data_IF_123638575467
#
_entry.id   IF_123638575467
#
_cell.length_a   1.000
_cell.length_b   1.000
_cell.length_c   1.000
_cell.angle_alpha   90.00
_cell.angle_beta   90.00
_cell.angle_gamma   90.00
#
_symmetry.space_group_name_H-M   'P 1'
#
loop_
_entity.id
_entity.type
_entity.pdbx_description
1 polymer ?
#
# COMPACT_ATOMS: atom_id res chain seq x y z
N UNK A 1 -5.74 25.67 -8.50
CA UNK A 1 -6.94 24.78 -7.13
C UNK A 1 -7.52 25.38 -6.63
N UNK A 2 -8.29 26.22 -6.67
CA UNK A 2 -9.50 26.42 -6.13
C UNK A 2 -10.98 26.08 -6.87
N UNK A 3 -10.79 25.79 -8.39
CA UNK A 3 -11.81 25.19 -9.15
C UNK A 3 -12.32 23.42 -8.43
N UNK A 4 -11.34 22.87 -7.86
CA UNK A 4 -11.28 21.33 -7.45
C UNK A 4 -12.11 21.54 -6.40
N UNK A 5 -12.18 22.58 -5.38
CA UNK A 5 -12.80 22.40 -4.22
C UNK A 5 -14.14 22.42 -3.67
N UNK A 6 -14.75 23.57 -4.87
CA UNK A 6 -16.04 23.25 -5.10
C UNK A 6 -16.76 22.08 -5.74
N UNK A 7 -16.01 21.52 -6.16
CA UNK A 7 -16.49 20.03 -6.96
C UNK A 7 -16.68 18.86 -6.19
N UNK A 8 -15.38 18.83 -5.21
CA UNK A 8 -15.73 18.04 -3.55
C UNK A 8 -16.71 18.19 -3.03
N UNK A 9 -16.71 19.56 -2.25
CA UNK A 9 -18.09 19.99 -1.72
C UNK A 9 -19.21 19.50 -2.40
N UNK A 10 -19.40 20.12 -3.54
CA UNK A 10 -20.86 19.26 -4.19
C UNK A 10 -21.13 18.04 -4.18
N UNK A 11 -20.00 17.15 -4.73
CA UNK A 11 -20.19 15.78 -4.56
C UNK A 11 -20.42 15.07 -3.40
N UNK A 12 -20.11 15.35 -2.23
CA UNK A 12 -20.04 15.33 -1.11
C UNK A 12 -21.52 15.37 -0.40
N UNK A 13 -21.69 16.27 -0.42
CA UNK A 13 -22.86 17.36 -0.22
C UNK A 13 -24.38 16.70 -1.04
N UNK A 14 -24.22 15.73 -2.11
CA UNK A 14 -25.24 15.77 -3.22
C UNK A 14 -25.42 14.11 -2.83
N UNK A 15 -24.26 13.41 -2.50
CA UNK A 15 -24.00 12.41 -1.77
C UNK A 15 -24.95 11.41 -1.26
N UNK A 16 -25.40 12.02 -0.02
CA UNK A 16 -26.64 11.49 0.70
C UNK A 16 -28.01 11.61 0.02
N UNK A 17 -27.96 12.66 -0.17
CA UNK A 17 -29.51 13.09 -0.81
C UNK A 17 -29.79 12.34 -1.53
N UNK A 18 -28.89 11.92 -2.60
CA UNK A 18 -29.38 10.74 -4.18
C UNK A 18 -29.54 9.64 -3.48
N UNK A 19 -28.60 9.16 -2.60
CA UNK A 19 -28.61 7.29 -1.81
C UNK A 19 -29.95 7.79 -1.23
N UNK A 20 -30.09 8.24 -0.44
CA UNK A 20 -31.70 8.11 -0.33
C UNK A 20 -33.14 8.18 -0.92
N UNK A 21 -32.69 9.13 -2.11
CA UNK A 21 -33.40 9.36 -3.45
C UNK A 21 -33.99 8.09 -3.84
N UNK A 22 -32.42 7.11 -4.11
CA UNK A 22 -32.28 5.83 -5.04
C UNK A 22 -32.76 5.12 -4.03
N UNK A 23 -32.67 5.04 -2.51
CA UNK A 23 -33.12 4.02 -1.76
C UNK A 23 -34.80 3.96 -1.79
N UNK A 24 -35.59 5.17 -1.75
CA UNK A 24 -36.49 5.56 -1.82
C UNK A 24 -37.49 4.62 -3.36
N UNK A 25 -37.03 5.30 -4.33
CA UNK A 25 -37.39 4.56 -5.77
C UNK A 25 -37.64 3.32 -5.67
N UNK A 26 -36.51 2.48 -5.12
CA UNK A 26 -36.24 0.81 -4.82
C UNK A 26 -37.46 0.56 -4.32
N UNK A 27 -37.91 0.98 -2.95
CA UNK A 27 -38.98 1.03 -2.42
C UNK A 27 -39.76 0.88 -2.84
N UNK A 28 -40.29 2.20 -3.74
CA UNK A 28 -41.58 2.57 -4.38
C UNK A 28 -41.75 1.43 -5.68
N UNK A 29 -40.45 0.74 -6.12
CA UNK A 29 -40.87 -0.48 -7.21
C UNK A 29 -41.14 -1.76 -6.42
N UNK A 30 -40.46 -2.07 -5.36
CA UNK A 30 -41.48 -2.98 -4.80
C UNK A 30 -42.49 -3.32 -4.13
N UNK A 31 -43.06 -1.94 -3.79
CA UNK A 31 -44.74 -1.40 -3.67
C UNK A 31 -44.97 -1.56 -4.71
N UNK A 32 -44.88 -1.15 -5.83
CA UNK A 32 -45.58 -1.51 -7.07
C UNK A 32 -45.72 -2.69 -7.77
N UNK A 33 -44.58 -3.67 -7.29
CA UNK A 33 -45.13 -5.29 -7.25
C UNK A 33 -45.63 -5.87 -6.88
N UNK A 34 -45.84 -5.71 -5.37
CA UNK A 34 -46.53 -6.09 -4.54
C UNK A 34 -48.29 -5.93 -5.12
N UNK A 35 -48.46 -4.31 -5.32
CA UNK A 35 -49.86 -4.01 -5.94
C UNK A 35 -50.40 -4.13 -7.27
N UNK A 36 -49.54 -4.90 -7.74
CA UNK A 36 -49.61 -5.13 -9.31
C UNK A 36 -49.72 -6.77 -9.69
N UNK A 37 -48.82 -7.15 -9.05
CA UNK A 37 -48.52 -8.72 -9.22
C UNK A 37 -49.18 -9.65 -7.95
N UNK A 38 -49.23 -9.13 -6.75
CA UNK A 38 -49.34 -9.46 -5.44
C UNK A 38 -50.59 -8.92 -4.95
N UNK A 39 -51.56 -8.63 -5.42
CA UNK A 39 -52.85 -7.54 -5.00
C UNK A 39 -52.33 -7.08 -3.20
N UNK A 40 -51.42 -6.64 -3.23
CA UNK A 40 -51.00 -5.58 -2.07
C UNK A 40 -50.49 -6.52 -0.79
N UNK A 41 -49.90 -7.89 -1.21
CA UNK A 41 -49.54 -8.69 -0.23
C UNK A 41 -47.76 -9.32 -0.66
N UNK A 42 -47.62 -9.36 0.31
CA UNK A 42 -45.97 -9.86 0.25
C UNK A 42 -45.43 -10.70 -0.41
N UNK A 43 -44.42 -10.39 -1.61
CA UNK A 43 -43.98 -11.59 -2.69
C UNK A 43 -43.42 -12.75 -1.83
N UNK A 44 -44.39 -13.58 -1.82
CA UNK A 44 -44.01 -14.93 -0.88
C UNK A 44 -44.83 -16.44 -2.26
N UNK A 45 -44.23 -17.18 -1.76
CA UNK A 45 -44.41 -18.05 -2.95
C UNK A 45 -45.59 -19.01 -3.12
N UNK A 46 -46.47 -18.53 -1.93
CA UNK A 46 -47.95 -19.14 -1.63
C UNK A 46 -49.22 -18.30 -2.21
N UNK A 47 -48.44 -17.59 -3.76
CA UNK A 47 -49.84 -17.23 -4.46
C UNK A 47 -49.96 -18.18 -5.53
N UNK A 48 -51.80 -18.84 -5.20
CA UNK A 48 -52.08 -20.50 -5.73
C UNK A 48 -51.96 -20.23 -7.48
N UNK A 49 -51.48 -18.91 -8.28
CA UNK A 49 -51.50 -18.48 -9.60
C UNK A 49 -50.28 -18.70 -10.36
N UNK A 50 -48.93 -18.60 -10.03
CA UNK A 50 -48.38 -18.04 -10.55
C UNK A 50 -47.17 -19.60 -11.09
N UNK A 51 -46.35 -19.44 -11.90
CA UNK A 51 -45.51 -20.44 -12.90
C UNK A 51 -43.95 -20.24 -11.86
N UNK A 52 -43.31 -21.21 -11.34
CA UNK A 52 -42.39 -21.37 -10.72
C UNK A 52 -41.73 -20.51 -11.32
N UNK A 53 -40.89 -20.29 -12.99
CA UNK A 53 -40.20 -20.02 -13.55
C UNK A 53 -40.37 -17.66 -13.34
N UNK A 54 -41.41 -17.97 -13.37
CA UNK A 54 -41.98 -16.68 -13.25
C UNK A 54 -41.57 -15.45 -11.68
N UNK A 55 -42.15 -16.99 -10.38
CA UNK A 55 -42.23 -16.98 -9.34
C UNK A 55 -40.22 -16.19 -8.80
N UNK A 56 -39.36 -17.04 -9.18
CA UNK A 56 -37.81 -16.83 -9.66
C UNK A 56 -37.20 -15.90 -9.98
N UNK A 57 -37.75 -14.87 -11.14
CA UNK A 57 -37.82 -13.49 -11.34
C UNK A 57 -38.41 -13.01 -10.82
N UNK A 58 -39.89 -12.83 -10.38
CA UNK A 58 -39.98 -11.58 -9.07
C UNK A 58 -39.30 -11.74 -7.79
N UNK A 59 -38.81 -12.97 -7.47
CA UNK A 59 -37.55 -13.21 -6.14
C UNK A 59 -36.03 -12.47 -6.53
N UNK A 60 -35.93 -13.07 -8.04
CA UNK A 60 -34.71 -11.95 -8.26
C UNK A 60 -34.98 -10.70 -8.11
N UNK A 61 -35.93 -9.99 -8.60
CA UNK A 61 -36.57 -8.46 -8.91
C UNK A 61 -36.43 -8.07 -6.84
N UNK A 62 -36.96 -8.69 -6.32
CA UNK A 62 -37.12 -8.81 -5.18
C UNK A 62 -35.78 -7.89 -3.91
N UNK A 63 -34.81 -9.61 -3.86
CA UNK A 63 -33.41 -9.47 -3.91
C UNK A 63 -32.85 -8.74 -4.63
N UNK A 64 -33.03 -8.04 -5.88
CA UNK A 64 -31.72 -6.43 -5.88
C UNK A 64 -32.13 -5.12 -5.80
N UNK A 65 -33.77 -5.18 -5.57
CA UNK A 65 -34.26 -3.63 -5.41
C UNK A 65 -34.04 -3.56 -3.40
N UNK A 66 -33.59 -4.90 -2.84
CA UNK A 66 -33.59 -5.00 -1.21
C UNK A 66 -32.22 -4.70 -1.19
N UNK A 67 -31.03 -5.36 -1.58
CA UNK A 67 -30.26 -5.01 -1.84
C UNK A 67 -29.68 -4.08 -2.11
N UNK A 68 -30.36 -3.00 -3.09
CA UNK A 68 -30.11 -1.63 -3.85
C UNK A 68 -30.08 -0.60 -2.44
N UNK A 69 -31.84 -1.33 -1.67
CA UNK A 69 -31.77 -0.23 -0.52
C UNK A 69 -31.34 0.02 0.46
N UNK A 70 -30.46 -1.38 1.03
CA UNK A 70 -29.54 -1.78 1.59
C UNK A 70 -28.07 -0.77 1.80
N UNK A 71 -27.69 -1.06 0.70
CA UNK A 71 -26.34 -0.42 0.28
C UNK A 71 -26.21 0.97 0.23
N UNK A 72 -27.81 1.96 -0.32
CA UNK A 72 -27.66 2.78 -0.39
C UNK A 72 -28.66 3.36 1.25
N UNK A 73 -28.63 2.89 1.85
CA UNK A 73 -28.94 3.24 3.14
C UNK A 73 -27.79 3.58 4.34
N UNK A 74 -26.63 2.40 3.26
CA UNK A 74 -25.61 2.29 4.41
C UNK A 74 -24.54 3.60 3.73
N UNK A 75 -24.72 3.50 2.63
CA UNK A 75 -23.90 5.03 2.18
C UNK A 75 -24.48 6.38 2.23
N UNK A 76 -26.05 6.41 2.57
CA UNK A 76 -26.33 7.63 3.10
C UNK A 76 -26.24 7.76 5.06
N UNK A 77 -26.20 6.55 5.62
CA UNK A 77 -25.72 7.02 7.15
C UNK A 77 -23.90 6.71 7.44
N UNK A 78 -23.30 6.74 6.51
CA UNK A 78 -21.99 7.20 6.58
C UNK A 78 -21.63 8.50 5.83
N UNK A 79 -22.77 8.98 5.55
CA UNK A 79 -22.36 10.81 4.58
C UNK A 79 -23.67 11.56 5.25
N UNK A 80 -24.15 11.15 5.89
CA UNK A 80 -25.27 11.59 7.04
C UNK A 80 -24.79 12.60 8.10
N UNK A 81 -23.21 12.22 8.14
CA UNK A 81 -22.77 13.40 9.45
C UNK A 81 -22.44 14.43 8.96
N UNK A 82 -22.65 14.89 7.51
CA UNK A 82 -23.00 16.47 6.50
C UNK A 82 -23.48 16.91 6.72
N UNK A 83 -24.78 16.65 6.45
CA UNK A 83 -25.98 17.15 6.52
C UNK A 83 -26.38 17.98 8.01
N UNK A 84 -26.81 19.46 8.08
CA UNK A 84 -27.39 20.03 9.21
C UNK A 84 -29.07 20.81 8.47
N UNK A 85 -29.99 19.72 9.05
CA UNK A 85 -31.23 20.55 8.91
C UNK A 85 -32.16 19.28 9.20
N UNK A 86 -33.51 19.86 10.00
CA UNK A 86 -34.84 18.40 10.15
C UNK A 86 -35.69 18.70 8.62
N UNK A 87 -35.39 18.39 7.84
CA UNK A 87 -36.09 18.39 6.52
C UNK A 87 -36.87 17.06 6.66
N UNK A 88 -38.91 17.46 7.00
CA UNK A 88 -39.50 16.25 7.02
C UNK A 88 -39.77 15.68 6.04
N UNK A 89 -39.71 16.02 4.65
CA UNK A 89 -39.50 14.91 3.53
C UNK A 89 -38.56 13.76 3.57
N UNK A 90 -37.41 14.01 4.33
CA UNK A 90 -36.67 12.85 4.37
C UNK A 90 -36.94 11.91 5.24
N UNK A 91 -37.54 12.55 6.39
CA UNK A 91 -38.35 11.43 7.34
C UNK A 91 -39.54 10.43 7.14
N UNK A 92 -40.06 11.07 5.99
CA UNK A 92 -40.73 10.18 5.17
C UNK A 92 -40.99 9.13 4.54
N UNK A 93 -39.75 9.70 3.77
CA UNK A 93 -39.04 8.17 2.66
C UNK A 93 -38.02 7.60 3.27
N UNK A 94 -38.19 8.11 4.72
CA UNK A 94 -37.20 6.88 5.02
C UNK A 94 -38.45 5.82 6.00
N UNK A 95 -38.93 6.60 6.48
CA UNK A 95 -40.89 5.78 6.99
C UNK A 95 -41.13 4.85 5.68
N UNK A 96 -41.25 5.30 4.83
CA UNK A 96 -41.71 4.43 3.81
C UNK A 96 -40.87 3.15 3.55
N UNK A 97 -39.38 3.43 3.03
CA UNK A 97 -38.49 2.44 3.21
C UNK A 97 -38.44 1.53 4.39
N UNK A 98 -38.51 1.85 5.28
CA UNK A 98 -38.76 0.64 6.77
C UNK A 98 -40.21 0.12 6.69
N UNK A 99 -41.35 1.01 6.21
CA UNK A 99 -42.48 0.19 6.05
C UNK A 99 -42.41 -1.05 4.71
N UNK A 100 -41.69 -0.75 3.54
CA UNK A 100 -41.71 -1.62 2.62
C UNK A 100 -40.72 -2.72 2.97
N UNK A 101 -38.93 -2.55 3.76
CA UNK A 101 -38.23 -3.24 4.18
C UNK A 101 -39.34 -3.99 5.47
N UNK A 102 -39.79 -3.33 6.67
CA UNK A 102 -40.49 -4.53 7.55
C UNK A 102 -41.54 -5.74 7.06
N UNK A 103 -42.14 -5.64 6.14
CA UNK A 103 -43.11 -6.86 5.44
C UNK A 103 -42.05 -7.55 4.99
N UNK A 104 -40.21 -7.56 4.82
CA UNK A 104 -39.65 -8.78 4.13
C UNK A 104 -38.19 -9.17 5.55
N UNK A 105 -38.70 -8.58 6.62
CA UNK A 105 -37.99 -8.83 7.94
C UNK A 105 -39.08 -9.43 9.23
N UNK A 106 -38.61 -11.15 8.83
CA UNK A 106 -39.11 -12.06 9.85
C UNK A 106 -38.54 -12.59 10.61
N UNK A 107 -38.17 -12.80 11.94
CA UNK A 107 -37.30 -13.81 11.99
C UNK A 107 -36.00 -14.47 12.59
N UNK A 108 -35.46 -13.56 12.91
CA UNK A 108 -33.91 -13.11 14.10
C UNK A 108 -33.74 -12.21 14.66
N UNK A 109 -33.83 -11.88 15.38
CA UNK A 109 -33.45 -10.43 16.17
C UNK A 109 -34.41 -9.17 16.59
N UNK A 110 -34.79 -10.10 18.22
CA UNK A 110 -35.04 -9.59 19.04
C UNK A 110 -33.48 -9.58 20.51
N UNK A 111 -32.75 -8.58 20.57
CA UNK A 111 -32.12 -8.21 21.52
C UNK A 111 -32.03 -6.62 21.46
N UNK A 112 -32.70 -5.49 22.19
CA UNK A 112 -32.51 -4.53 22.47
C UNK A 112 -30.81 -4.12 22.60
N UNK A 113 -30.68 -2.41 22.86
CA UNK A 113 -29.62 -1.64 23.15
C UNK A 113 -30.18 -1.29 24.70
N UNK A 114 -29.09 -1.48 25.56
CA UNK A 114 -28.94 -0.65 26.20
C UNK A 114 -29.52 -0.16 27.57
N UNK A 115 -28.85 0.44 28.47
CA UNK A 115 -27.37 -0.27 29.81
C UNK A 115 -28.12 -0.41 31.55
N UNK A 116 -27.40 -0.76 32.16
CA UNK A 116 -26.90 -0.65 33.53
C UNK A 116 -27.44 -1.36 34.12
N UNK A 117 -26.78 -1.53 35.73
CA UNK A 117 -26.89 -2.19 36.83
C UNK A 117 -27.14 -3.46 37.94
N UNK A 118 -26.35 -3.81 38.53
CA UNK A 118 -26.28 -4.79 39.56
C UNK A 118 -27.12 -5.81 39.78
N UNK A 119 -27.67 -6.59 40.34
CA UNK A 119 -26.66 -7.59 40.98
C UNK A 119 -27.34 -8.96 41.55
N UNK A 120 -25.58 -9.72 41.86
CA UNK A 120 -25.59 -10.98 42.47
C UNK A 120 -26.87 -12.09 42.53
N UNK A 121 -26.53 -13.10 42.42
CA UNK A 121 -26.70 -14.31 43.52
C UNK A 121 -27.03 -15.64 42.66
N UNK A 122 -25.47 -16.57 43.35
CA UNK A 122 -25.55 -17.59 43.29
C UNK A 122 -26.82 -18.90 43.22
N UNK A 123 -26.21 -19.87 42.57
CA UNK A 123 -26.00 -21.38 43.27
C UNK A 123 -25.81 -22.47 42.28
N UNK A 124 -25.77 -23.92 42.67
CA UNK A 124 -24.90 -24.45 42.18
C UNK A 124 -25.11 -25.80 41.31
N UNK A 125 -24.08 -26.57 40.50
CA UNK A 125 -24.81 -27.88 39.93
C UNK A 125 -24.99 -28.87 40.20
N UNK A 126 -25.64 -29.70 39.62
CA UNK A 126 -25.86 -31.26 39.87
C UNK A 126 -25.62 -32.18 38.68
N UNK A 127 -24.58 -32.94 39.00
CA UNK A 127 -24.13 -33.76 37.85
C UNK A 127 -24.79 -34.75 37.26
N UNK A 128 -24.38 -35.50 36.48
CA UNK A 128 -24.84 -36.86 36.07
C UNK A 128 -23.73 -37.35 35.03
N UNK A 129 -23.00 -38.05 35.22
CA UNK A 129 -21.98 -39.25 34.82
C UNK A 129 -22.47 -40.35 34.16
N UNK A 130 -22.29 -41.13 33.33
CA UNK A 130 -21.56 -42.59 32.81
C UNK A 130 -21.07 -42.83 32.19
N UNK A 131 -20.13 -44.08 32.73
CA UNK A 131 -19.02 -44.29 31.77
C UNK A 131 -18.81 -45.20 30.64
N UNK A 132 -17.88 -45.62 29.88
CA UNK A 132 -17.42 -47.20 29.51
C UNK A 132 -17.85 -47.50 28.35
N UNK A 133 -16.49 -47.75 27.77
CA UNK A 133 -16.60 -48.92 26.58
C UNK A 133 -15.40 -49.34 25.69
N UNK A 134 -14.48 -49.86 25.79
CA UNK A 134 -13.22 -50.18 25.07
C UNK A 134 -12.88 -51.80 24.87
N UNK A 135 -13.07 -51.88 23.44
CA UNK A 135 -12.91 -53.12 22.85
C UNK A 135 -12.07 -53.37 21.64
N UNK A 136 -10.80 -53.81 21.37
CA UNK A 136 -9.91 -54.10 19.79
C UNK A 136 -10.65 -55.67 19.23
N UNK A 137 -10.56 -55.57 18.09
CA UNK A 137 -10.16 -57.11 17.61
C UNK A 137 -10.32 -56.61 15.73
N UNK A 138 -9.05 -57.76 15.38
CA UNK A 138 -8.33 -57.82 14.25
C UNK A 138 -8.74 -58.75 13.35
N UNK A 139 -9.25 -58.14 11.88
CA UNK A 139 -9.07 -59.48 11.05
C UNK A 139 -8.75 -58.72 9.66
N UNK A 140 -7.71 -59.60 9.37
CA UNK A 140 -7.37 -59.68 7.44
C UNK A 140 -8.03 -60.50 6.86
N UNK A 141 -8.34 -60.72 5.72
CA UNK A 141 -8.06 -61.15 4.24
C UNK A 141 -9.27 -60.62 2.83
N UNK A 142 -8.00 -60.35 2.08
CA UNK A 142 -7.65 -60.84 0.63
C UNK A 142 -9.12 -60.60 -0.34
N UNK A 143 -9.17 -60.01 -1.39
CA UNK A 143 -9.45 -60.13 -2.96
C UNK A 143 -11.00 -59.85 -3.09
N UNK A 144 -11.44 -58.76 -3.93
CA UNK A 144 -12.49 -58.99 -5.29
C UNK A 144 -12.00 -57.90 -5.90
N UNK A 145 -11.41 -58.11 -7.23
CA UNK A 145 -11.83 -56.88 -8.16
C UNK A 145 -12.86 -58.04 -9.13
N UNK A 146 -13.93 -57.51 -9.91
CA UNK A 146 -13.35 -55.96 -10.70
C UNK A 146 -14.74 -55.49 -10.98
N UNK A 147 -14.89 -53.99 -11.07
CA UNK A 147 -16.09 -53.32 -11.86
C UNK A 147 -15.63 -52.06 -12.49
N UNK A 148 -14.95 -52.14 -13.94
CA UNK A 148 -14.90 -50.54 -14.69
C UNK A 148 -15.92 -50.30 -15.17
N UNK A 149 -16.77 -49.17 -14.54
CA UNK A 149 -17.79 -48.98 -15.02
C UNK A 149 -18.17 -47.59 -14.77
N UNK A 150 -17.22 -46.85 -16.33
CA UNK A 150 -17.93 -45.28 -16.50
C UNK A 150 -19.18 -45.26 -16.17
N UNK A 151 -19.19 -43.58 -15.67
CA UNK A 151 -19.54 -42.88 -15.16
C UNK A 151 -19.21 -41.19 -15.19
N UNK A 152 -19.02 -40.66 -16.60
CA UNK A 152 -18.54 -39.77 -16.29
C UNK A 152 -19.03 -38.50 -15.80
N UNK A 153 -18.78 -38.20 -14.57
CA UNK A 153 -19.43 -37.24 -13.50
C UNK A 153 -18.59 -35.88 -13.40
N UNK A 154 -19.09 -35.16 -14.30
CA UNK A 154 -18.11 -33.67 -14.18
C UNK A 154 -18.62 -32.99 -13.06
N UNK A 155 -17.53 -33.64 -11.89
CA UNK A 155 -17.22 -32.61 -11.24
C UNK A 155 -15.92 -33.01 -10.46
N UNK A 156 -15.04 -31.69 -10.31
CA UNK A 156 -13.61 -31.85 -9.77
C UNK A 156 -14.15 -32.61 -8.57
N UNK A 157 -13.88 -32.84 -7.82
CA UNK A 157 -13.32 -33.26 -6.34
C UNK A 157 -12.76 -32.42 -5.49
N UNK A 158 -12.68 -31.41 -5.83
CA UNK A 158 -11.99 -30.14 -5.24
C UNK A 158 -13.12 -29.44 -4.84
N UNK A 159 -13.97 -29.33 -5.35
CA UNK A 159 -15.45 -28.11 -4.94
C UNK A 159 -15.90 -28.94 -3.70
N UNK A 160 -16.24 -30.03 -3.68
CA UNK A 160 -17.11 -30.61 -2.14
C UNK A 160 -16.22 -30.14 -0.90
N UNK A 161 -15.05 -30.11 -1.19
CA UNK A 161 -13.76 -29.33 0.36
C UNK A 161 -14.51 -28.20 0.40
N UNK A 162 -14.24 -27.57 -0.32
CA UNK A 162 -14.67 -26.09 -0.71
C UNK A 162 -16.15 -25.83 -0.08
N UNK A 163 -16.91 -26.63 -0.10
CA UNK A 163 -18.23 -26.91 -0.09
C UNK A 163 -18.73 -26.81 1.39
N UNK A 164 -17.94 -28.01 2.00
CA UNK A 164 -18.21 -28.90 3.50
C UNK A 164 -17.39 -27.87 3.85
N UNK A 165 -16.47 -26.21 3.81
CA UNK A 165 -15.71 -25.68 4.46
C UNK A 165 -17.01 -24.67 4.54
N UNK A 166 -17.62 -23.87 3.74
CA UNK A 166 -18.74 -23.35 3.71
C UNK A 166 -19.91 -23.26 4.32
N UNK A 167 -20.31 -24.84 4.36
CA UNK A 167 -21.55 -24.95 4.96
C UNK A 167 -21.31 -25.35 7.18
N UNK A 168 -19.60 -25.56 7.02
CA UNK A 168 -18.64 -25.53 8.13
C UNK A 168 -19.06 -24.02 8.71
N UNK A 169 -18.37 -22.74 7.78
CA UNK A 169 -18.03 -21.53 8.24
C UNK A 169 -19.75 -20.95 7.80
N UNK A 170 -21.19 -21.83 7.72
CA UNK A 170 -22.30 -21.10 8.25
C UNK A 170 -23.33 -21.39 9.12
N UNK A 171 -22.26 -21.92 10.48
CA UNK A 171 -22.86 -22.12 11.71
C UNK A 171 -22.99 -21.05 12.51
N UNK A 172 -23.95 -20.18 13.62
CA UNK A 172 -24.29 -19.62 14.20
C UNK A 172 -22.55 -18.85 14.89
N UNK A 173 -22.00 -19.35 15.09
CA UNK A 173 -20.31 -19.03 15.73
C UNK A 173 -19.52 -18.73 14.76
N UNK A 174 -19.48 -19.28 13.23
CA UNK A 174 -18.85 -18.46 12.26
C UNK A 174 -18.85 -17.82 11.70
N UNK A 175 -20.12 -16.70 12.10
CA UNK A 175 -20.24 -15.17 11.68
C UNK A 175 -19.38 -14.25 12.17
N UNK A 176 -19.25 -14.96 13.76
CA UNK A 176 -18.71 -14.07 14.86
C UNK A 176 -17.33 -14.44 14.74
N UNK A 177 -16.88 -15.62 14.35
CA UNK A 177 -15.62 -15.37 13.70
C UNK A 177 -14.92 -14.80 12.76
N UNK A 178 -15.54 -14.70 11.97
CA UNK A 178 -15.82 -14.21 10.59
C UNK A 178 -15.53 -12.55 10.46
N UNK A 179 -16.49 -11.99 11.60
CA UNK A 179 -16.43 -10.67 11.68
C UNK A 179 -14.86 -10.21 12.94
N UNK A 180 -14.40 -11.16 13.68
CA UNK A 180 -13.22 -10.95 14.47
C UNK A 180 -12.21 -11.02 13.56
N UNK A 181 -12.15 -12.31 12.77
CA UNK A 181 -10.50 -12.14 11.78
C UNK A 181 -10.60 -10.88 10.95
N UNK A 182 -11.69 -10.53 10.35
CA UNK A 182 -12.02 -8.87 9.86
C UNK A 182 -11.54 -8.06 10.35
N UNK A 183 -11.56 -7.47 11.69
CA UNK A 183 -11.29 -6.61 12.84
C UNK A 183 -9.62 -6.72 12.94
N UNK A 184 -9.38 -8.25 13.44
CA UNK A 184 -8.20 -8.62 13.16
C UNK A 184 -7.19 -7.99 12.23
N UNK A 185 -7.76 -8.39 10.91
CA UNK A 185 -6.78 -8.54 9.75
C UNK A 185 -7.28 -6.38 9.51
N UNK A 186 -7.56 -5.98 9.84
CA UNK A 186 -8.02 -4.92 9.18
C UNK A 186 -6.65 -3.89 10.62
N UNK A 187 -6.82 -4.01 11.76
CA UNK A 187 -6.04 -3.67 12.35
C UNK A 187 -4.68 -4.28 12.30
N UNK A 188 -4.63 -5.18 12.07
CA UNK A 188 -2.78 -5.83 11.61
C UNK A 188 -2.62 -4.37 10.06
N UNK A 189 -3.39 -4.46 9.22
CA UNK A 189 -3.25 -3.42 7.93
C UNK A 189 -2.85 -2.64 8.66
N UNK A 190 -3.76 -1.70 9.11
CA UNK A 190 -3.83 -0.15 9.69
C UNK A 190 -1.89 -0.30 10.61
N UNK A 191 -1.82 -1.24 11.45
CA UNK A 191 -0.54 -0.82 12.22
C UNK A 191 0.78 -1.08 11.49
N UNK A 192 0.40 -2.45 9.85
CA UNK A 192 1.50 -2.29 9.61
C UNK A 192 1.33 -0.91 8.47
N UNK A 193 0.98 -0.62 7.69
CA UNK A 193 0.74 0.58 6.80
C UNK A 193 1.07 1.67 7.86
N UNK A 194 0.98 2.02 9.29
CA UNK A 194 1.09 3.39 9.79
C UNK A 194 3.24 2.86 10.35
N UNK A 195 3.25 1.81 10.64
CA UNK A 195 4.89 1.39 10.57
C UNK A 195 5.82 2.01 9.42
N UNK A 196 5.24 1.03 8.25
CA UNK A 196 5.62 1.72 6.85
C UNK A 196 5.81 3.38 6.73
N UNK A 197 4.84 3.84 7.43
CA UNK A 197 4.72 5.37 6.78
C UNK A 197 5.97 5.74 8.10
N UNK A 198 6.06 5.40 9.31
CA UNK A 198 6.67 5.66 9.86
C UNK A 198 8.31 5.84 9.77
N UNK A 199 8.67 4.42 9.39
CA UNK A 199 9.89 3.68 9.23
C UNK A 199 10.29 4.95 7.95
N UNK A 200 9.71 5.43 6.77
CA UNK A 200 9.89 6.50 5.68
C UNK A 200 10.00 8.07 6.61
N UNK A 201 8.95 8.50 7.36
CA UNK A 201 8.73 9.35 7.47
C UNK A 201 9.73 9.85 9.09
N UNK A 202 9.88 9.34 9.25
CA UNK A 202 10.74 9.74 10.96
C UNK A 202 12.65 9.63 10.44
N UNK A 203 12.57 9.18 9.74
CA UNK A 203 14.18 9.35 9.08
C UNK A 203 14.19 10.68 8.35
N UNK A 204 13.31 10.96 7.55
CA UNK A 204 13.99 12.08 6.64
C UNK A 204 12.91 13.31 7.40
N UNK A 205 12.39 13.38 8.26
CA UNK A 205 12.08 14.76 9.31
C UNK A 205 13.50 14.54 9.89
N UNK A 206 14.03 13.24 10.44
CA UNK A 206 15.24 13.88 11.26
C UNK A 206 16.43 14.58 10.04
N UNK A 207 16.42 14.07 9.26
CA UNK A 207 17.55 14.53 8.35
C UNK A 207 17.03 16.04 8.46
N UNK A 208 16.18 16.37 7.77
CA UNK A 208 16.15 17.58 7.77
C UNK A 208 15.86 18.87 8.90
N UNK A 209 15.21 18.60 9.61
CA UNK A 209 15.08 19.09 11.07
C UNK A 209 16.22 19.04 11.90
N UNK A 210 17.05 17.77 11.68
CA UNK A 210 18.59 17.97 12.64
C UNK A 210 19.51 18.78 11.57
N UNK A 211 19.52 19.02 10.20
CA UNK A 211 20.15 19.27 9.71
C UNK A 211 19.97 21.26 9.72
N UNK A 212 19.17 21.01 9.57
CA UNK A 212 18.82 22.82 9.90
C UNK A 212 18.83 23.50 11.05
N UNK A 213 18.63 23.09 12.26
CA UNK A 213 18.19 23.44 13.71
C UNK A 213 19.49 23.16 14.47
N UNK A 214 20.48 22.01 13.79
CA UNK A 214 21.42 21.63 14.77
C UNK A 214 22.50 21.51 14.17
N UNK A 215 22.82 21.08 12.92
CA UNK A 215 23.59 20.62 12.33
C UNK A 215 24.42 21.87 11.43
N UNK A 216 23.74 22.52 10.65
CA UNK A 216 23.96 24.11 9.97
C UNK A 216 24.71 24.75 11.26
N UNK A 217 24.35 25.17 11.86
CA UNK A 217 24.45 26.12 13.40
C UNK A 217 26.22 25.79 13.64
N UNK A 218 25.60 24.39 13.97
CA UNK A 218 27.07 23.62 14.53
C UNK A 218 28.74 24.06 13.06
N UNK A 219 28.08 23.63 12.15
CA UNK A 219 29.18 23.65 10.85
C UNK A 219 29.73 25.27 10.59
N UNK A 220 28.76 26.04 10.69
CA UNK A 220 29.13 26.80 10.36
C UNK A 220 29.91 28.17 11.59
N UNK A 221 29.46 27.45 12.79
CA UNK A 221 30.46 27.67 13.98
C UNK A 221 32.05 27.50 14.04
N UNK A 222 32.02 26.13 13.98
CA UNK A 222 33.18 25.13 14.01
C UNK A 222 33.99 26.05 12.74
N UNK A 223 33.58 26.20 11.67
CA UNK A 223 34.48 26.31 10.13
C UNK A 223 34.43 28.09 10.20
N UNK A 224 33.53 28.91 10.73
CA UNK A 224 34.35 30.21 10.50
C UNK A 224 34.90 30.91 11.44
N UNK A 225 35.83 29.76 12.42
CA UNK A 225 37.27 30.04 13.14
C UNK A 225 38.19 29.20 12.21
N UNK A 226 38.18 28.64 10.93
CA UNK A 226 39.16 27.82 10.38
C UNK A 226 39.41 28.35 8.96
N UNK A 227 39.81 29.50 8.61
CA UNK A 227 40.17 30.40 7.70
C UNK A 227 40.51 29.14 6.22
N UNK A 228 41.70 28.19 6.61
CA UNK A 228 42.53 27.69 5.96
C UNK A 228 41.72 25.98 5.22
N UNK A 229 40.32 25.76 5.69
CA UNK A 229 39.58 24.79 4.90
C UNK A 229 38.48 25.19 4.14
N UNK A 230 39.11 25.71 2.74
CA UNK A 230 37.95 26.50 2.00
C UNK A 230 37.56 24.73 1.54
N UNK A 231 38.28 24.37 1.15
CA UNK A 231 37.42 23.11 0.39
C UNK A 231 37.54 22.08 1.12
N UNK A 232 36.59 20.88 0.75
CA UNK A 232 36.42 19.62 1.45
C UNK A 232 37.74 18.43 0.85
N UNK A 233 37.32 18.75 -0.85
CA UNK A 233 38.53 17.46 -0.90
C UNK A 233 39.22 18.11 -2.41
N UNK A 234 39.75 17.69 -3.16
CA UNK A 234 41.48 17.81 -4.29
C UNK A 234 40.02 18.04 -5.62
N UNK A 235 38.71 17.79 -5.64
CA UNK A 235 38.50 17.81 -6.65
C UNK A 235 37.57 18.89 -6.52
N UNK A 236 37.35 19.48 -5.63
CA UNK A 236 36.39 20.70 -5.35
C UNK A 236 37.77 21.97 -5.62
N UNK A 237 38.73 21.56 -4.93
CA UNK A 237 39.66 22.53 -5.46
C UNK A 237 39.98 22.94 -6.71
N UNK A 238 40.11 21.50 -7.52
CA UNK A 238 40.78 21.77 -9.01
C UNK A 238 40.00 22.15 -9.71
N UNK A 239 38.12 22.00 -9.33
CA UNK A 239 37.13 23.01 -9.80
C UNK A 239 37.46 24.12 -9.79
N UNK A 240 37.30 24.77 -8.57
CA UNK A 240 37.89 26.11 -8.44
C UNK A 240 38.65 27.03 -8.51
N UNK A 241 39.94 26.22 -9.07
CA UNK A 241 41.31 26.35 -9.77
C UNK A 241 41.08 26.91 -11.11
N UNK A 242 40.32 25.68 -11.92
CA UNK A 242 39.99 25.61 -12.86
C UNK A 242 39.24 27.03 -13.52
N UNK A 243 38.25 26.99 -12.71
CA UNK A 243 37.24 28.24 -12.88
C UNK A 243 38.18 29.75 -13.00
N UNK A 244 38.80 29.66 -11.88
CA UNK A 244 39.97 30.95 -11.89
C UNK A 244 40.77 30.66 -13.09
N UNK A 245 41.43 30.40 -13.71
CA UNK A 245 42.11 30.24 -14.33
C UNK A 245 41.33 30.38 -16.17
N UNK A 246 40.50 30.12 -16.05
CA UNK A 246 39.36 30.03 -16.98
C UNK A 246 38.84 31.55 -17.25
N UNK A 247 38.33 32.42 -16.25
CA UNK A 247 38.35 33.92 -16.04
C UNK A 247 39.44 34.26 -16.14
N UNK A 248 40.50 34.18 -16.18
CA UNK A 248 42.01 34.75 -15.95
C UNK A 248 42.18 34.94 -17.56
N UNK A 249 42.07 33.59 -17.97
CA UNK A 249 42.22 33.57 -19.32
C UNK A 249 41.38 34.26 -20.52
N UNK A 250 39.91 34.29 -19.56
CA UNK A 250 38.92 35.54 -20.88
C UNK A 250 39.39 36.62 -20.67
N UNK A 251 39.86 37.15 -19.36
CA UNK A 251 40.29 38.91 -19.41
C UNK A 251 41.23 38.88 -20.23
N UNK A 252 42.53 37.80 -20.73
CA UNK A 252 43.46 38.03 -21.41
C UNK A 252 43.34 38.25 -22.69
N UNK A 253 42.40 37.11 -23.30
CA UNK A 253 41.83 36.83 -24.42
C UNK A 253 40.83 38.36 -24.96
N UNK A 254 40.22 39.02 -23.55
CA UNK A 254 39.34 40.50 -24.35
C UNK A 254 40.25 41.20 -24.34
N UNK A 255 41.48 41.60 -23.79
CA UNK A 255 42.69 42.81 -23.81
C UNK A 255 43.29 42.38 -25.15
N UNK A 256 43.54 41.14 -25.64
CA UNK A 256 44.14 40.59 -27.36
C UNK A 256 43.03 41.24 -27.87
N UNK A 257 42.00 40.95 -28.20
CA UNK A 257 40.70 41.34 -29.03
C UNK A 257 40.44 42.89 -29.44
N UNK A 258 40.41 43.14 -27.84
CA UNK A 258 40.42 45.07 -28.15
C UNK A 258 41.61 45.49 -27.25
N UNK A 259 42.69 45.69 -27.89
CA UNK A 259 44.02 46.84 -27.47
C UNK A 259 43.59 47.97 -26.72
N UNK A 260 42.81 48.33 -27.12
CA UNK A 260 42.41 49.95 -26.55
C UNK A 260 41.59 49.93 -25.41
N UNK A 261 41.16 48.61 -24.61
CA UNK A 261 40.74 48.44 -23.03
C UNK A 261 41.67 48.62 -22.24
N UNK A 262 41.84 49.89 -21.64
CA UNK A 262 42.45 50.06 -20.17
C UNK A 262 42.68 48.68 -19.47
N UNK A 263 42.70 47.43 -19.75
CA UNK A 263 42.74 46.29 -18.76
C UNK A 263 44.45 46.31 -18.37
N UNK A 264 44.87 46.78 -17.44
CA UNK A 264 46.71 46.59 -16.90
C UNK A 264 46.48 45.26 -16.61
N UNK A 265 48.04 44.80 -16.13
CA UNK A 265 47.71 43.65 -15.64
C UNK A 265 47.51 44.11 -14.38
N UNK A 266 47.77 44.70 -13.33
CA UNK A 266 46.79 45.74 -12.12
C UNK A 266 45.61 45.08 -12.16
N UNK A 267 44.66 45.72 -12.74
CA UNK A 267 43.53 45.32 -13.52
C UNK A 267 42.79 43.94 -13.01
N UNK A 268 43.52 43.27 -13.74
CA UNK A 268 43.86 41.89 -14.28
C UNK A 268 43.49 41.06 -12.93
N UNK A 269 44.57 41.05 -12.34
CA UNK A 269 45.02 40.89 -11.19
C UNK A 269 43.46 40.88 -10.00
N UNK A 270 43.74 42.29 -10.07
CA UNK A 270 42.15 42.86 -9.34
C UNK A 270 40.93 41.82 -9.27
N UNK A 271 40.54 42.11 -10.40
CA UNK A 271 39.22 41.17 -11.08
C UNK A 271 39.43 39.60 -10.91
N UNK A 272 40.52 39.18 -10.89
CA UNK A 272 40.66 37.58 -10.64
C UNK A 272 40.83 37.15 -9.25
N UNK A 273 41.54 38.21 -8.26
CA UNK A 273 41.10 38.47 -6.68
C UNK A 273 39.91 38.15 -6.24
N UNK A 274 38.95 39.16 -6.71
CA UNK A 274 37.87 39.60 -6.41
C UNK A 274 36.99 38.10 -7.05
N UNK A 275 37.55 37.57 -7.83
CA UNK A 275 36.96 36.69 -8.34
C UNK A 275 36.94 35.38 -7.54
N UNK A 276 38.32 35.15 -7.39
CA UNK A 276 38.83 34.40 -6.30
C UNK A 276 38.02 34.32 -4.62
N UNK A 277 37.66 35.30 -4.27
CA UNK A 277 37.28 35.16 -3.39
C UNK A 277 35.64 34.72 -2.95
N UNK A 278 35.15 35.65 -4.65
CA UNK A 278 33.54 34.76 -4.26
C UNK A 278 33.60 33.07 -5.01
N UNK A 279 34.43 32.42 -5.68
CA UNK A 279 34.63 30.81 -5.95
C UNK A 279 34.61 30.58 -4.11
N UNK A 280 35.83 31.04 -3.37
CA UNK A 280 36.06 30.67 -2.07
C UNK A 280 34.89 30.76 -1.30
N UNK A 281 34.39 31.75 -1.41
CA UNK A 281 32.50 31.98 -0.74
C UNK A 281 31.66 30.71 -1.17
N UNK A 282 31.35 30.34 -2.15
CA UNK A 282 30.50 29.51 -2.86
C UNK A 282 30.69 28.04 -2.51
N UNK A 283 32.60 27.70 -2.89
CA UNK A 283 32.94 26.86 -2.16
C UNK A 283 33.00 26.46 -0.85
N UNK A 284 32.98 27.23 -0.10
CA UNK A 284 33.04 27.26 1.57
C UNK A 284 31.55 26.55 1.79
N UNK A 285 30.23 27.51 1.09
CA UNK A 285 29.00 27.28 1.63
C UNK A 285 28.59 25.78 0.83
N UNK A 286 29.27 25.56 -0.24
CA UNK A 286 28.57 23.99 -0.78
C UNK A 286 29.57 22.81 -0.10
N UNK A 287 30.65 23.19 0.40
CA UNK A 287 31.41 22.54 1.55
C UNK A 287 30.70 22.01 2.78
N UNK A 288 30.61 23.50 3.28
CA UNK A 288 29.28 23.39 4.87
C UNK A 288 28.07 22.46 4.67
N UNK A 289 27.59 23.03 3.77
CA UNK A 289 25.94 21.99 3.14
C UNK A 289 26.90 20.66 3.10
N UNK A 290 27.49 20.02 2.13
CA UNK A 290 27.68 18.60 2.24
C UNK A 290 28.52 18.02 3.28
N UNK A 291 28.89 18.69 4.13
CA UNK A 291 29.02 18.13 5.73
C UNK A 291 28.11 17.80 6.87
N UNK A 292 27.17 19.21 5.99
CA UNK A 292 25.99 19.03 7.18
C UNK A 292 24.78 18.11 7.09
N UNK A 293 25.18 17.70 5.41
CA UNK A 293 24.37 16.59 4.52
C UNK A 293 24.64 15.20 5.42
N UNK A 294 26.33 14.62 5.45
CA UNK A 294 26.42 13.86 6.03
C UNK A 294 25.99 13.83 7.56
N UNK A 295 26.11 14.36 8.02
CA UNK A 295 26.22 14.22 9.32
C UNK A 295 24.26 14.36 9.83
N UNK A 296 23.52 14.89 9.10
CA UNK A 296 22.35 14.77 9.31
C UNK A 296 21.75 13.23 8.80
N UNK A 297 22.80 12.66 7.49
CA UNK A 297 21.97 11.04 6.82
C UNK A 297 22.76 9.88 8.36
N UNK A 298 23.55 10.81 8.87
CA UNK A 298 24.15 9.66 10.26
C UNK A 298 22.86 9.88 11.03
N UNK A 299 22.46 11.21 11.02
CA UNK A 299 21.48 10.94 12.63
C UNK A 299 20.15 10.50 12.22
N UNK A 300 19.68 10.69 10.74
CA UNK A 300 18.59 9.72 9.94
C UNK A 300 18.88 8.37 9.66
N UNK A 301 19.98 7.72 9.73
CA UNK A 301 20.39 6.35 10.20
C UNK A 301 20.51 5.91 11.45
N UNK A 302 20.49 6.35 12.57
CA UNK A 302 20.11 6.23 13.63
C UNK A 302 18.58 6.31 14.09
N UNK A 303 17.68 7.67 13.55
CA UNK A 303 16.55 7.76 13.57
C UNK A 303 15.81 6.51 13.01
N UNK A 304 16.51 5.96 12.11
CA UNK A 304 15.75 4.63 11.47
C UNK A 304 16.08 3.39 11.97
N UNK A 305 17.35 3.42 12.56
CA UNK A 305 17.64 2.16 13.43
C UNK A 305 17.06 2.08 14.86
N UNK A 306 16.85 3.23 15.81
CA UNK A 306 15.85 3.22 17.05
C UNK A 306 14.34 3.00 16.03
N UNK A 307 13.63 3.57 15.27
CA UNK A 307 12.18 2.91 14.68
C UNK A 307 12.60 1.45 14.31
N UNK A 308 13.14 0.95 14.17
CA UNK A 308 13.44 -0.38 13.73
C UNK A 308 13.58 -1.25 15.44
N UNK A 309 14.30 -0.52 16.38
CA UNK A 309 14.17 -1.29 17.92
C UNK A 309 13.54 -1.37 18.53
N UNK A 310 12.05 -0.12 18.40
CA UNK A 310 11.11 -0.04 19.51
C UNK A 310 9.99 -0.09 18.89
N UNK A 311 9.70 -0.47 17.83
CA UNK A 311 8.52 -1.13 16.66
C UNK A 311 8.93 -2.60 16.09
N UNK A 312 9.04 -3.54 17.54
CA UNK A 312 9.36 -4.97 17.13
C UNK A 312 8.45 -5.65 17.03
N UNK A 313 6.95 -5.24 17.56
CA UNK A 313 5.99 -5.48 17.27
C UNK A 313 4.97 -5.40 16.37
N UNK A 314 5.47 -4.25 15.86
CA UNK A 314 4.97 -3.96 14.61
C UNK A 314 5.57 -4.72 12.81
N UNK A 315 6.91 -4.73 13.31
CA UNK A 315 7.73 -5.63 12.24
C UNK A 315 7.38 -7.05 11.81
N UNK A 316 6.14 -8.03 13.26
CA UNK A 316 5.85 -8.57 13.01
C UNK A 316 4.18 -8.61 12.42
N UNK A 317 3.94 -7.21 12.19
CA UNK A 317 2.45 -7.25 12.05
C UNK A 317 2.96 -7.21 10.20
N UNK A 318 4.02 -6.20 10.13
CA UNK A 318 4.47 -6.23 8.52
C UNK A 318 4.92 -7.49 8.18
N UNK A 319 5.81 -8.10 9.01
CA UNK A 319 5.80 -9.54 7.98
C UNK A 319 4.84 -10.15 7.80
N UNK A 320 3.82 -10.16 8.82
CA UNK A 320 2.32 -11.02 8.52
C UNK A 320 1.68 -10.57 7.34
N UNK A 321 1.73 -9.69 7.16
CA UNK A 321 0.93 -8.51 6.08
C UNK A 321 1.92 -8.59 4.77
N UNK A 322 3.08 -8.69 4.54
CA UNK A 322 3.50 -8.99 3.56
C UNK A 322 3.71 -10.59 3.00
N UNK A 323 3.33 -11.36 3.94
CA UNK A 323 3.15 -12.54 3.98
C UNK A 323 1.96 -12.84 3.44
N UNK A 324 0.85 -11.93 3.46
CA UNK A 324 -0.57 -12.35 2.85
C UNK A 324 -0.63 -11.51 1.57
N UNK A 325 -0.19 -10.66 1.54
CA UNK A 325 -0.05 -10.43 0.17
C UNK A 325 1.21 -11.31 -0.68
N UNK A 326 2.18 -11.65 -0.60
CA UNK A 326 2.80 -12.63 -1.37
C UNK A 326 2.38 -13.82 -1.45
N UNK A 327 2.13 -14.88 -0.50
CA UNK A 327 1.23 -15.98 -0.36
C UNK A 327 -0.21 -15.83 -1.32
N UNK A 328 -1.00 -14.34 -0.96
CA UNK A 328 -2.35 -14.26 -1.58
C UNK A 328 -2.40 -14.27 -3.41
N UNK A 329 -0.78 -13.97 -3.50
CA UNK A 329 -0.79 -13.64 -5.27
C UNK A 329 -0.60 -15.00 -5.47
N UNK A 330 -0.96 -15.33 -6.87
CA UNK A 330 -0.88 -16.38 -8.11
C UNK A 330 0.49 -16.77 -8.05
N UNK A 331 0.77 -18.09 -8.73
CA UNK A 331 2.25 -18.07 -8.81
C UNK A 331 2.90 -17.38 -10.14
N UNK A 332 2.05 -17.21 -11.14
CA UNK A 332 2.09 -16.48 -12.30
C UNK A 332 2.47 -14.95 -11.60
N UNK A 333 1.71 -14.48 -11.18
CA UNK A 333 1.95 -13.11 -10.65
C UNK A 333 3.08 -12.69 -10.10
N UNK A 334 3.42 -13.64 -8.82
CA UNK A 334 4.88 -14.26 -8.02
C UNK A 334 5.96 -14.01 -9.41
N UNK A 335 5.82 -14.71 -10.08
CA UNK A 335 7.37 -14.84 -11.12
C UNK A 335 7.00 -13.54 -12.26
N UNK A 336 5.94 -12.75 -11.90
CA UNK A 336 6.07 -11.66 -12.86
C UNK A 336 6.71 -10.40 -12.17
N UNK A 337 6.49 -10.58 -11.04
CA UNK A 337 6.93 -9.04 -10.30
C UNK A 337 8.26 -9.56 -9.91
N UNK A 338 8.99 -10.92 -9.39
CA UNK A 338 10.66 -10.88 -9.75
C UNK A 338 10.79 -10.23 -10.86
N UNK A 339 10.50 -10.84 -11.88
CA UNK A 339 10.96 -10.67 -13.43
C UNK A 339 11.22 -9.16 -13.67
N UNK A 340 10.05 -8.59 -13.64
CA UNK A 340 9.68 -6.88 -13.58
C UNK A 340 10.71 -6.36 -12.21
N UNK A 341 10.67 -6.48 -11.19
CA UNK A 341 11.94 -5.97 -10.17
C UNK A 341 13.24 -6.15 -10.73
N UNK A 342 13.75 -7.18 -11.14
CA UNK A 342 14.75 -7.76 -12.04
C UNK A 342 15.52 -7.07 -12.59
N UNK A 343 14.57 -7.03 -13.91
CA UNK A 343 14.60 -5.87 -14.86
C UNK A 343 15.27 -4.66 -14.68
N UNK A 344 14.00 -3.74 -13.92
CA UNK A 344 14.16 -2.55 -13.57
C UNK A 344 15.94 -2.28 -12.96
N UNK A 345 15.93 -2.97 -11.49
CA UNK A 345 17.58 -3.10 -11.33
C UNK A 345 18.63 -3.10 -12.28
N UNK A 346 18.56 -4.43 -12.49
CA UNK A 346 19.50 -4.88 -13.64
C UNK A 346 19.35 -5.62 -15.04
N UNK A 347 18.36 -4.98 -15.85
CA UNK A 347 18.37 -4.98 -16.86
C UNK A 347 18.69 -3.97 -17.38
N UNK A 348 18.29 -3.24 -19.09
CA UNK A 348 19.19 -2.65 -19.99
C UNK A 348 19.14 -1.47 -19.27
N UNK A 349 18.08 -1.01 -18.57
CA UNK A 349 18.13 0.45 -17.75
C UNK A 349 18.34 0.87 -16.66
N UNK A 350 19.20 -0.09 -16.37
CA UNK A 350 19.81 -0.31 -14.57
C UNK A 350 20.97 0.42 -14.92
N UNK A 351 21.52 0.55 -15.71
CA UNK A 351 23.12 1.11 -15.67
C UNK A 351 22.37 2.69 -15.62
N UNK A 352 21.77 3.74 -16.48
CA UNK A 352 21.18 5.20 -16.45
C UNK A 352 20.35 5.20 -15.11
N UNK A 353 19.98 3.79 -14.28
CA UNK A 353 19.32 4.26 -13.17
C UNK A 353 20.46 4.24 -11.46
N UNK A 354 21.56 3.43 -12.27
CA UNK A 354 22.59 3.37 -11.13
C UNK A 354 24.00 4.48 -11.06
N UNK A 355 23.95 5.18 -12.43
CA UNK A 355 24.27 6.43 -12.72
C UNK A 355 23.79 7.70 -11.67
N UNK A 356 22.66 7.94 -12.14
CA UNK A 356 21.81 8.75 -11.77
C UNK A 356 21.35 9.11 -9.52
N UNK A 357 21.90 7.72 -9.52
CA UNK A 357 21.51 7.21 -7.82
C UNK A 357 23.15 8.14 -7.27
N UNK A 358 24.28 7.31 -8.14
CA UNK A 358 25.25 7.75 -7.50
C UNK A 358 25.72 8.93 -8.19
N UNK A 359 26.03 9.77 -8.75
CA UNK A 359 25.97 10.94 -8.81
C UNK A 359 25.26 11.81 -8.32
N UNK A 360 24.10 11.46 -7.83
CA UNK A 360 23.17 11.97 -6.67
C UNK A 360 23.86 12.10 -5.37
N UNK A 361 24.49 10.35 -4.93
CA UNK A 361 24.83 10.60 -4.04
C UNK A 361 25.96 11.11 -3.37
N UNK A 362 26.78 10.98 -4.44
CA UNK A 362 28.21 11.53 -4.16
C UNK A 362 27.98 13.39 -4.53
N UNK A 363 27.33 14.36 -5.04
CA UNK A 363 26.74 15.45 -4.76
C UNK A 363 26.49 15.56 -3.70
N UNK A 364 25.33 14.68 -3.03
CA UNK A 364 24.66 15.34 -1.70
C UNK A 364 25.77 15.19 -0.43
N UNK A 365 27.00 14.34 -0.82
CA UNK A 365 27.90 14.13 0.45
C UNK A 365 29.02 15.08 -0.44
N UNK A 366 28.90 15.84 -1.22
CA UNK A 366 29.61 16.69 -1.84
C UNK A 366 31.07 16.41 -2.39
N UNK A 367 30.73 15.08 -2.79
CA UNK A 367 32.27 14.69 -3.29
C UNK A 367 31.89 15.08 -4.77
N UNK A 368 33.04 14.85 -5.49
CA UNK A 368 32.93 14.95 -7.24
C UNK A 368 32.81 13.90 -7.76
N UNK A 369 31.29 13.60 -8.67
CA UNK A 369 31.51 12.08 -8.84
C UNK A 369 32.30 11.74 -9.85
N UNK A 370 33.05 10.41 -9.22
CA UNK A 370 34.40 10.28 -10.21
C UNK A 370 34.09 9.36 -10.93
N UNK A 371 33.33 10.11 -12.11
CA UNK A 371 32.97 8.82 -13.51
C UNK A 371 33.70 7.52 -13.61
N UNK A 372 35.03 7.12 -13.21
CA UNK A 372 35.54 6.14 -13.65
C UNK A 372 35.17 5.53 -12.63
N UNK A 373 35.14 5.67 -11.43
CA UNK A 373 34.44 4.99 -10.15
C UNK A 373 32.83 4.32 -10.38
N UNK A 374 32.29 5.40 -10.50
CA UNK A 374 30.76 5.05 -11.01
C UNK A 374 30.32 4.24 -12.34
N UNK A 375 31.45 4.37 -14.04
CA UNK A 375 31.18 3.39 -14.65
C UNK A 375 31.70 1.82 -14.45
N UNK A 376 32.96 1.67 -13.46
CA UNK A 376 33.00 0.63 -12.71
C UNK A 376 32.32 0.10 -12.01
N UNK A 377 31.78 0.49 -11.24
CA UNK A 377 30.39 0.55 -10.54
C UNK A 377 29.13 -0.34 -11.47
N UNK A 378 28.99 0.42 -12.01
CA UNK A 378 27.63 0.19 -13.10
C UNK A 378 28.29 -1.07 -13.87
N UNK A 379 29.54 -1.11 -14.36
CA UNK A 379 30.15 -2.53 -15.31
C UNK A 379 29.85 -3.56 -14.57
N UNK A 380 29.82 -3.40 -13.11
CA UNK A 380 30.22 -4.90 -11.96
C UNK A 380 28.86 -5.63 -11.63
N UNK A 381 28.48 -4.12 -10.62
CA UNK A 381 27.79 -4.87 -9.60
C UNK A 381 26.29 -5.33 -10.39
N UNK A 382 26.20 -4.62 -11.23
CA UNK A 382 23.92 -4.87 -11.93
C UNK A 382 24.56 -6.35 -12.55
N UNK A 383 25.26 -6.19 -13.26
CA UNK A 383 26.05 -7.97 -14.29
C UNK A 383 26.04 -9.25 -12.70
N UNK A 384 26.54 -8.83 -12.05
CA UNK A 384 26.92 -9.72 -10.80
C UNK A 384 25.44 -9.65 -9.92
N UNK A 385 24.66 -9.02 -10.31
CA UNK A 385 23.56 -9.25 -9.52
C UNK A 385 22.67 -9.34 -10.72
N UNK A 386 22.63 -9.58 -11.72
CA UNK A 386 21.80 -10.49 -12.88
C UNK A 386 22.19 -11.65 -12.75
N UNK A 387 23.60 -11.96 -12.70
CA UNK A 387 23.92 -13.63 -12.96
C UNK A 387 23.37 -14.43 -11.66
N UNK A 388 23.08 -13.50 -10.09
CA UNK A 388 22.96 -14.27 -9.20
C UNK A 388 21.08 -14.25 -9.47
N UNK A 389 20.32 -13.59 -9.76
CA UNK A 389 19.00 -13.21 -9.80
C UNK A 389 18.72 -14.49 -10.86
N UNK A 390 19.34 -14.71 -12.11
CA UNK A 390 19.31 -15.27 -13.36
C UNK A 390 19.22 -16.62 -13.07
N UNK A 391 20.68 -17.16 -11.58
CA UNK A 391 20.63 -18.42 -11.35
C UNK A 391 19.79 -18.24 -10.13
N UNK A 392 19.11 -17.91 -9.39
CA UNK A 392 18.14 -18.00 -8.56
C UNK A 392 16.72 -18.30 -9.12
N UNK A 393 16.18 -17.57 -9.99
CA UNK A 393 15.18 -17.76 -10.75
C UNK A 393 15.04 -19.35 -11.41
N UNK A 394 16.65 -19.79 -12.29
CA UNK A 394 16.93 -21.40 -12.92
C UNK A 394 16.79 -21.92 -11.52
N UNK A 395 17.11 -22.11 -10.53
CA UNK A 395 17.04 -23.05 -9.98
C UNK A 395 15.96 -23.30 -8.91
N UNK A 396 15.02 -22.24 -8.72
CA UNK A 396 13.77 -22.02 -8.14
C UNK A 396 13.02 -22.84 -9.49
N UNK A 397 13.10 -22.25 -10.63
CA UNK A 397 11.80 -23.34 -11.87
C UNK A 397 12.38 -24.85 -11.94
N UNK A 398 13.36 -24.55 -12.20
CA UNK A 398 14.03 -26.06 -11.97
C UNK A 398 13.65 -27.35 -11.01
N UNK A 399 13.58 -26.75 -9.85
CA UNK A 399 12.87 -27.55 -8.48
C UNK A 399 11.41 -27.39 -8.27
N UNK A 400 10.77 -26.99 -9.34
CA UNK A 400 9.35 -26.65 -8.89
C UNK A 400 8.54 -27.39 -10.39
N UNK A 401 9.14 -27.24 -11.82
CA UNK A 401 9.01 -28.19 -13.01
C UNK A 401 9.79 -27.90 -13.93
N UNK A 402 9.98 -28.93 -14.61
CA UNK A 402 11.20 -29.28 -15.80
C UNK A 402 10.44 -28.46 -17.05
N UNK A 403 9.24 -28.45 -17.08
CA UNK A 403 8.35 -27.82 -18.13
C UNK A 403 8.71 -26.06 -18.21
N UNK A 404 8.87 -25.72 -17.40
CA UNK A 404 8.78 -24.26 -16.98
C UNK A 404 10.54 -24.16 -17.23
N UNK A 405 11.40 -24.77 -16.86
CA UNK A 405 12.55 -24.41 -17.22
C UNK A 405 12.96 -24.53 -18.91
N UNK A 406 11.74 -25.52 -19.66
CA UNK A 406 12.11 -25.40 -21.12
C UNK A 406 11.58 -24.18 -21.73
N UNK A 407 10.43 -23.42 -20.89
CA UNK A 407 9.94 -22.16 -21.92
C UNK A 407 10.90 -21.23 -21.47
N UNK A 408 11.54 -21.13 -19.90
CA UNK A 408 13.13 -20.26 -19.88
C UNK A 408 13.87 -20.06 -20.66
N UNK A 409 14.07 -21.38 -21.30
CA UNK A 409 15.84 -21.66 -22.07
C UNK A 409 15.07 -21.05 -23.34
N UNK A 410 13.85 -21.45 -24.12
CA UNK A 410 13.36 -21.17 -25.29
C UNK A 410 13.21 -19.71 -24.92
N UNK A 411 12.90 -18.31 -24.06
CA UNK A 411 13.55 -17.03 -24.30
C UNK A 411 14.34 -16.56 -23.68
N UNK A 412 15.25 -16.87 -23.59
CA UNK A 412 16.40 -16.67 -23.46
C UNK A 412 17.43 -16.78 -24.75
N UNK A 413 16.94 -17.43 -25.49
CA UNK A 413 17.97 -17.63 -26.46
C UNK A 413 17.20 -16.67 -27.45
#
# INVERSE_FOLDING_TARGET
>A
MKHSWHLWNRWLMTTPIRALTEAYTSAQLIRNIEIEHFNGQKITVDSDKLSESVMTYWQGCLQRNLNNINIRLTEFQLSRSFIKNDDIDFLEKLKFIDEVINKYKSQDEEIELSPGTSTIIESNPTNLTINNGTSSENNIHASKLPKISQKTGIFPRSIGRTFKRISRDLSPRAEQDILKNYAVSRNRTKRSVRFLILLIIVPLLTQNISKIVLINPMVERVRGEAAAQIFINTDMEEEAFKEIRHFEAILKLEKLINPTLEITPEVIEAKVKEKAVEIAAASRKKSSNAISNAFADVLSLISFALVIFFSKKDIVFLKSFMDEIVYGLSDSAKAFLIILFTDIFVGFHSPHGWEVILEGLAEHLGLAANRNGIFLFIATFPVILDTIFKYWIFRYLSRLSPSALATLKEMNE
#
